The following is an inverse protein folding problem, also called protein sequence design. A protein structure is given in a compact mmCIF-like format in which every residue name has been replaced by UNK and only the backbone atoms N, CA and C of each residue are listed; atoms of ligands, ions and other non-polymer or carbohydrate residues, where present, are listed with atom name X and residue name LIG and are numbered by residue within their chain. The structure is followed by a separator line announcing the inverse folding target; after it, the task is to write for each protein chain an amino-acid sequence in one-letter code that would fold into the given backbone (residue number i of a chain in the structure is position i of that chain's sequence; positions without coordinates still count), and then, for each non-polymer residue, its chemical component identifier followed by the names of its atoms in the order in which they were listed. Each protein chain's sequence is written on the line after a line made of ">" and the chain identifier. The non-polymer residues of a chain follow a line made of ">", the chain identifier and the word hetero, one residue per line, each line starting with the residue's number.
data_IF_638433592497
#
_entry.id   IF_638433592497
#
_cell.length_a   1.000
_cell.length_b   1.000
_cell.length_c   1.000
_cell.angle_alpha   90.00
_cell.angle_beta   90.00
_cell.angle_gamma   90.00
#
_symmetry.space_group_name_H-M   'P 1'
#
loop_
_entity.id
_entity.type
_entity.pdbx_description
1 polymer ?
#
# COMPACT_ATOMS: atom_id res chain seq x y z
N UNK A 1 -0.84 -7.26 -10.43
CA UNK A 1 0.51 -8.02 -10.46
C UNK A 1 0.43 -9.45 -9.39
N UNK A 2 0.76 -10.69 -10.04
CA UNK A 2 1.23 -11.72 -10.32
C UNK A 2 2.14 -12.39 -9.15
N UNK A 3 3.26 -11.63 -9.57
CA UNK A 3 4.59 -12.27 -9.04
C UNK A 3 4.80 -11.61 -7.63
N UNK A 4 5.30 -12.09 -6.59
CA UNK A 4 6.21 -11.50 -5.41
C UNK A 4 7.06 -10.41 -5.03
N UNK A 5 6.92 -9.54 -4.27
CA UNK A 5 8.09 -8.56 -4.11
C UNK A 5 8.46 -9.05 -2.40
N UNK A 6 9.74 -9.10 -2.22
CA UNK A 6 10.16 -9.83 -1.32
C UNK A 6 11.74 -8.29 -0.88
N UNK A 7 11.06 -7.79 0.23
CA UNK A 7 12.26 -6.72 0.98
C UNK A 7 12.14 -7.05 2.28
N UNK A 8 13.63 -7.90 2.44
CA UNK A 8 14.26 -8.52 3.41
C UNK A 8 15.75 -7.79 4.05
N UNK A 9 16.36 -8.06 5.53
CA UNK A 9 17.72 -7.90 5.51
C UNK A 9 17.25 -6.49 6.57
N UNK A 10 18.64 -5.62 5.82
CA UNK A 10 19.11 -4.36 6.22
C UNK A 10 18.77 -3.77 5.28
N UNK A 11 17.73 -3.67 4.46
CA UNK A 11 16.97 -3.47 2.96
C UNK A 11 16.04 -1.97 3.41
N UNK A 12 16.82 -0.70 2.81
CA UNK A 12 15.99 0.49 2.86
C UNK A 12 15.88 0.98 1.08
N UNK A 13 14.34 0.90 1.51
CA UNK A 13 13.03 1.37 0.61
C UNK A 13 12.76 2.56 0.64
N UNK A 14 13.28 4.10 -0.45
CA UNK A 14 11.98 4.90 -0.84
C UNK A 14 11.69 5.62 -1.39
N UNK A 15 10.18 5.80 -1.77
CA UNK A 15 9.99 6.53 -2.71
C UNK A 15 10.60 8.25 -2.71
N UNK A 16 10.79 8.87 -4.13
CA UNK A 16 11.20 9.93 -4.38
C UNK A 16 9.98 10.89 -4.08
N UNK A 17 10.22 11.68 -2.99
CA UNK A 17 9.12 12.78 -3.12
C UNK A 17 9.27 13.90 -4.22
N UNK A 18 10.45 14.21 -5.08
CA UNK A 18 10.30 15.11 -5.88
C UNK A 18 10.02 14.64 -7.09
N UNK A 19 9.13 14.02 -7.13
CA UNK A 19 8.17 13.68 -8.69
C UNK A 19 7.05 14.74 -8.72
N UNK A 20 7.12 15.47 -10.00
CA UNK A 20 6.17 16.95 -10.61
C UNK A 20 4.87 16.17 -9.85
N UNK A 21 4.30 17.16 -9.52
CA UNK A 21 2.66 16.61 -8.83
C UNK A 21 1.99 16.47 -10.34
N UNK A 22 2.69 16.94 -11.43
CA UNK A 22 1.27 16.77 -12.82
C UNK A 22 1.88 15.19 -13.42
N UNK A 23 2.84 14.44 -13.50
CA UNK A 23 3.57 13.63 -13.89
C UNK A 23 3.14 11.79 -12.83
N UNK A 24 2.50 12.54 -12.04
CA UNK A 24 2.18 10.94 -11.10
C UNK A 24 1.74 10.16 -12.34
N UNK A 25 1.88 8.84 -11.94
CA UNK A 25 1.27 7.77 -12.35
C UNK A 25 0.36 7.23 -11.24
N UNK A 26 -1.10 7.08 -11.25
CA UNK A 26 -1.92 6.45 -10.29
C UNK A 26 -1.92 4.97 -9.80
N UNK A 27 -0.39 4.95 -9.45
CA UNK A 27 0.10 3.26 -9.18
C UNK A 27 0.56 3.59 -8.01
N UNK A 28 0.74 2.21 -7.58
CA UNK A 28 1.23 1.96 -5.37
C UNK A 28 2.51 2.40 -5.59
N UNK A 29 3.14 3.02 -4.70
CA UNK A 29 4.26 3.57 -4.29
C UNK A 29 5.12 2.16 -4.09
N UNK A 30 4.60 0.73 -4.06
CA UNK A 30 4.76 -0.19 -4.12
C UNK A 30 3.63 -1.38 -4.22
N UNK A 31 3.80 -2.30 -5.40
CA UNK A 31 2.52 -2.69 -5.87
C UNK A 31 2.36 -3.14 -7.00
N UNK A 32 1.13 -3.00 -7.40
CA UNK A 32 0.65 -2.79 -8.95
C UNK A 32 0.18 -1.04 -8.95
N UNK A 33 0.45 -0.79 -10.88
CA UNK A 33 -0.37 -0.12 -11.41
C UNK A 33 -2.01 0.27 -11.34
N UNK A 34 -2.15 1.52 -11.81
CA UNK A 34 -3.56 2.05 -12.06
C UNK A 34 -4.32 1.08 -12.95
N UNK A 35 -5.22 0.14 -12.85
CA UNK A 35 -6.06 -0.64 -13.19
C UNK A 35 -5.22 -2.40 -13.06
N UNK A 36 -4.43 -1.67 -12.35
CA UNK A 36 -3.20 -3.44 -12.25
C UNK A 36 -3.90 -3.92 -10.46
N UNK A 37 -4.40 -5.12 -11.35
CA UNK A 37 -4.78 -6.28 -10.00
C UNK A 37 -3.22 -6.86 -9.27
N UNK A 38 -3.23 -6.42 -7.99
CA UNK A 38 -2.52 -7.01 -7.52
C UNK A 38 -2.77 -8.71 -6.93
N UNK A 39 -2.29 -10.06 -7.33
CA UNK A 39 -3.04 -10.73 -6.39
C UNK A 39 -1.56 -11.79 -6.32
N UNK A 40 -0.06 -11.35 -6.24
CA UNK A 40 0.55 -11.98 -5.75
C UNK A 40 0.80 -11.01 -4.31
N UNK A 41 2.44 -11.26 -3.88
CA UNK A 41 2.76 -10.99 -2.22
C UNK A 41 3.55 -10.15 -2.39
N UNK A 42 3.29 -9.04 -1.53
CA UNK A 42 4.54 -8.04 -0.69
C UNK A 42 4.65 -8.89 0.80
N UNK A 43 6.06 -8.71 0.76
CA UNK A 43 6.51 -9.61 1.81
C UNK A 43 7.69 -8.71 2.08
N UNK A 44 7.69 -7.92 3.69
CA UNK A 44 8.58 -6.78 4.31
C UNK A 44 9.26 -7.79 5.72
N UNK A 45 10.31 -8.02 5.59
CA UNK A 45 10.45 -8.35 6.97
C UNK A 45 12.14 -8.09 7.16
N UNK A 46 12.47 -8.95 8.21
CA UNK A 46 14.35 -8.45 9.01
C UNK A 46 14.14 -7.39 9.41
N UNK A 47 14.94 -6.08 8.95
CA UNK A 47 15.17 -5.11 9.80
C UNK A 47 14.99 -4.17 8.83
N UNK A 48 14.51 -4.28 7.76
CA UNK A 48 13.95 -2.90 6.82
C UNK A 48 13.27 -1.96 6.83
N UNK A 49 14.20 -0.63 6.20
CA UNK A 49 13.00 0.29 6.27
C UNK A 49 12.73 0.54 5.20
N UNK A 50 11.30 1.05 5.22
CA UNK A 50 10.21 1.14 4.31
C UNK A 50 9.69 2.74 4.35
N UNK A 51 9.90 3.83 3.58
CA UNK A 51 9.41 4.45 3.51
C UNK A 51 8.79 5.00 1.90
N UNK A 52 7.34 5.16 2.51
CA UNK A 52 6.85 4.95 1.00
C UNK A 52 5.81 5.72 0.38
N UNK A 53 5.34 6.80 -0.52
CA UNK A 53 4.59 7.45 -0.67
C UNK A 53 3.73 6.74 -2.13
N UNK A 54 2.50 7.01 -2.15
CA UNK A 54 1.99 6.87 -4.39
C UNK A 54 1.74 9.02 -4.14
N UNK A 55 1.42 9.05 -5.45
CA UNK A 55 1.61 10.57 -5.74
C UNK A 55 0.24 10.86 -6.47
N UNK A 56 -0.65 9.89 -7.36
CA UNK A 56 -2.09 10.51 -7.59
C UNK A 56 -2.91 9.53 -6.47
N UNK A 57 -3.94 8.53 -7.23
CA UNK A 57 -4.69 8.06 -6.33
C UNK A 57 -4.26 6.41 -6.20
N UNK A 58 -3.06 6.16 -5.60
CA UNK A 58 -2.59 5.00 -5.97
C UNK A 58 -2.82 4.58 -3.93
N UNK A 59 -1.71 3.41 -3.64
CA UNK A 59 -2.01 3.24 -2.37
C UNK A 59 -0.66 3.30 -2.09
N UNK A 60 -0.04 3.58 -0.86
CA UNK A 60 1.38 3.56 -0.23
C UNK A 60 1.94 2.22 -0.78
N UNK A 61 1.53 1.22 -0.26
CA UNK A 61 1.70 -0.55 -0.53
C UNK A 61 0.90 -1.26 -0.69
N UNK A 62 0.11 -2.05 -1.93
CA UNK A 62 -0.55 -2.56 -2.52
C UNK A 62 -1.22 -2.38 -3.79
N UNK A 63 -2.28 -2.13 -4.15
CA UNK A 63 -2.79 -1.78 -5.57
C UNK A 63 -2.99 0.36 -5.62
N UNK A 64 -2.74 0.36 -7.31
CA UNK A 64 -2.71 1.38 -7.47
C UNK A 64 -4.12 1.71 -8.02
N UNK A 65 -4.67 3.02 -8.56
CA UNK A 65 -6.39 3.17 -8.58
C UNK A 65 -6.78 2.51 -9.41
N UNK A 66 -8.27 1.88 -9.36
CA UNK A 66 -9.21 1.16 -10.11
C UNK A 66 -8.70 -0.62 -9.57
N UNK A 67 -7.44 -0.56 -8.79
CA UNK A 67 -6.65 -1.53 -9.33
C UNK A 67 -6.97 -2.63 -7.89
N UNK A 68 -7.64 -4.19 -8.08
CA UNK A 68 -8.19 -5.17 -6.61
C UNK A 68 -6.61 -5.50 -6.36
N UNK A 69 -7.03 -5.33 -4.68
CA UNK A 69 -5.79 -6.39 -4.11
C UNK A 69 -6.29 -7.86 -3.78
N UNK A 70 -6.11 -8.83 -4.36
CA UNK A 70 -6.27 -10.47 -3.50
C UNK A 70 -5.40 -11.12 -3.31
N UNK A 71 -3.85 -10.30 -3.32
CA UNK A 71 -3.22 -11.11 -3.16
C UNK A 71 -2.76 -10.59 -1.38
N UNK A 72 -1.71 -10.99 -0.61
CA UNK A 72 -1.28 -10.96 0.46
C UNK A 72 -0.03 -9.81 0.91
N UNK A 73 -0.24 -9.03 1.71
CA UNK A 73 0.69 -8.29 2.45
C UNK A 73 1.68 -8.74 3.78
N UNK A 74 2.45 -9.00 3.93
CA UNK A 74 2.85 -9.73 5.39
C UNK A 74 4.26 -8.37 5.51
N UNK A 75 4.00 -8.38 6.56
CA UNK A 75 5.35 -7.07 7.04
C UNK A 75 5.30 -7.72 9.11
N UNK A 76 6.90 -8.21 9.05
CA UNK A 76 7.20 -8.97 10.57
C UNK A 76 8.23 -8.43 10.76
N UNK A 77 9.37 -9.49 11.16
CA UNK A 77 10.38 -9.07 12.45
C UNK A 77 10.42 -8.16 12.74
N UNK A 78 11.59 -7.36 12.17
CA UNK A 78 11.72 -6.10 13.21
C UNK A 78 11.41 -4.53 11.96
N UNK A 79 11.08 -4.78 10.93
CA UNK A 79 10.45 -3.65 10.27
C UNK A 79 10.19 -2.33 10.52
N UNK A 80 10.62 -1.65 9.86
CA UNK A 80 9.89 -0.27 10.08
C UNK A 80 9.20 0.29 8.60
N UNK A 81 7.80 0.23 8.47
CA UNK A 81 7.08 1.10 7.65
C UNK A 81 6.31 1.60 7.77
N UNK A 82 6.80 3.01 6.88
CA UNK A 82 5.71 4.41 6.95
C UNK A 82 5.32 4.23 4.97
N UNK A 83 4.13 3.71 5.41
CA UNK A 83 3.38 3.97 3.81
C UNK A 83 2.28 4.77 4.02
N UNK A 84 2.18 5.93 3.17
CA UNK A 84 1.50 7.44 2.59
C UNK A 84 1.18 6.87 1.33
N UNK A 85 -0.75 6.80 1.54
CA UNK A 85 -1.78 6.78 0.31
C UNK A 85 -1.35 8.19 -0.72
N UNK A 86 -2.24 8.36 -1.78
CA UNK A 86 -2.45 9.59 -2.33
C UNK A 86 -3.98 9.56 -2.10
N UNK A 87 -4.34 10.47 -2.35
CA UNK A 87 -5.88 11.35 -2.94
C UNK A 87 -6.74 10.00 -2.54
N UNK A 88 -7.73 9.86 -1.71
CA UNK A 88 -8.82 8.76 -1.48
C UNK A 88 -8.45 7.60 -1.23
N UNK A 89 -6.86 7.13 -1.53
CA UNK A 89 -6.24 6.21 -1.70
C UNK A 89 -5.68 5.16 0.13
N UNK A 90 -5.66 4.19 0.02
CA UNK A 90 -4.75 3.53 1.41
C UNK A 90 -3.43 3.71 1.52
N UNK A 91 -3.30 3.99 3.07
CA UNK A 91 -1.96 3.98 3.31
C UNK A 91 -1.45 2.17 2.71
N UNK A 92 -1.76 1.29 3.26
CA UNK A 92 -1.76 -0.05 3.03
C UNK A 92 -2.90 -1.13 2.66
N UNK A 93 -3.39 -1.19 1.44
CA UNK A 93 -4.14 -1.30 0.80
C UNK A 93 -4.58 -1.36 -0.91
N UNK A 94 -5.76 -0.93 -1.00
CA UNK A 94 -5.89 -0.10 -2.82
C UNK A 94 -5.73 1.13 -2.49
N UNK A 95 -5.87 2.03 -3.99
CA UNK A 95 -6.02 2.85 -4.30
C UNK A 95 -7.28 3.53 -4.06
N UNK A 96 -7.57 4.26 -4.89
CA UNK A 96 -9.06 4.59 -4.95
C UNK A 96 -9.88 3.99 -5.56
N UNK A 97 -11.01 3.63 -5.47
CA UNK A 97 -12.23 2.62 -6.18
C UNK A 97 -11.98 0.72 -5.90
N UNK A 98 -10.83 1.15 -5.66
CA UNK A 98 -10.25 -0.84 -5.32
C UNK A 98 -10.72 -1.64 -4.46
N UNK A 99 -11.35 -2.77 -4.77
CA UNK A 99 -11.55 -3.64 -3.61
C UNK A 99 -10.49 -4.60 -2.85
N UNK A 100 -10.52 -4.48 -1.58
CA UNK A 100 -9.65 -5.59 -1.30
C UNK A 100 -10.44 -6.66 -1.08
N UNK A 101 -10.22 -7.85 -1.03
CA UNK A 101 -10.44 -9.52 -0.99
C UNK A 101 -9.39 -10.50 0.05
N UNK A 102 -8.17 -9.71 -0.58
CA UNK A 102 -6.39 -10.08 0.57
C UNK A 102 -6.61 -10.45 1.52
N UNK A 103 -5.36 -10.50 2.05
CA UNK A 103 -5.12 -10.45 3.48
C UNK A 103 -3.67 -9.57 3.41
N UNK A 104 -3.65 -8.63 4.69
CA UNK A 104 -2.60 -8.17 5.39
C UNK A 104 -2.33 -8.58 6.66
N UNK A 105 -1.58 -9.23 7.02
CA UNK A 105 -0.85 -9.41 8.09
C UNK A 105 0.73 -8.95 8.83
N UNK A 106 0.62 -8.37 9.67
CA UNK A 106 1.61 -7.57 10.46
C UNK A 106 2.35 -8.17 11.66
N UNK A 107 3.10 -8.84 11.58
CA UNK A 107 3.39 -10.00 13.10
C UNK A 107 5.29 -9.14 13.41
N UNK A 108 5.33 -9.93 14.60
CA UNK A 108 6.67 -9.77 15.10
C UNK A 108 6.59 -8.04 15.88
N UNK A 109 8.25 -8.02 15.96
CA UNK A 109 8.50 -6.28 16.59
C UNK A 109 8.10 -5.70 15.04
N UNK A 110 7.09 -5.54 14.23
CA UNK A 110 7.08 -4.24 12.78
C UNK A 110 6.43 -3.63 13.81
N UNK A 111 7.20 -2.07 13.07
CA UNK A 111 6.35 -0.85 13.16
C UNK A 111 5.97 -0.46 11.98
N UNK A 112 4.64 -0.06 11.76
CA UNK A 112 4.17 0.46 10.67
C UNK A 112 3.20 1.28 11.08
N UNK A 113 3.42 2.34 10.16
CA UNK A 113 2.31 3.09 10.03
C UNK A 113 2.28 3.89 8.87
N UNK A 114 0.81 3.26 8.51
CA UNK A 114 0.08 3.05 7.78
C UNK A 114 -0.78 5.06 7.36
N UNK A 115 -0.92 5.72 6.45
CA UNK A 115 -1.71 7.05 6.33
C UNK A 115 -2.63 6.84 5.22
N UNK A 116 -3.82 6.92 5.33
CA UNK A 116 -4.83 7.49 4.30
C UNK A 116 -4.36 8.30 3.22
N UNK A 117 -4.49 8.71 2.14
CA UNK A 117 -4.42 9.86 1.35
C UNK A 117 -6.10 10.57 1.72
N UNK A 118 -6.27 11.87 1.61
CA UNK A 118 -7.63 12.49 1.94
C UNK A 118 -7.08 13.88 0.64
N UNK A 119 -8.59 14.44 0.45
CA UNK A 119 -8.42 15.01 -0.70
C UNK A 119 -9.22 16.49 0.09
N UNK A 120 -9.25 17.93 -1.07
CA UNK A 120 -10.54 18.94 -0.06
C UNK A 120 -11.43 18.31 -1.02
N UNK A 121 -12.18 17.34 -1.24
CA UNK A 121 -13.24 17.38 -1.78
C UNK A 121 -14.22 16.13 -0.55
N UNK A 122 -13.53 15.50 0.14
CA UNK A 122 -13.95 13.94 0.96
C UNK A 122 -13.83 12.60 0.51
N UNK A 123 -12.58 12.41 -0.28
CA UNK A 123 -11.78 11.46 -0.68
C UNK A 123 -11.49 11.03 0.46
N UNK A 124 -11.50 10.26 1.29
CA UNK A 124 -10.78 9.54 2.52
C UNK A 124 -10.66 7.91 2.15
N UNK A 125 -9.58 7.56 2.19
CA UNK A 125 -8.96 6.45 1.83
C UNK A 125 -9.40 6.07 3.21
N UNK A 126 -8.65 4.39 3.61
CA UNK A 126 -8.10 4.07 4.80
C UNK A 126 -6.78 3.78 5.33
N UNK A 127 -6.59 4.00 6.51
CA UNK A 127 -5.13 3.90 6.97
C UNK A 127 -4.50 2.69 6.51
N UNK A 128 -5.71 1.36 6.78
CA UNK A 128 -5.36 0.53 6.08
C UNK A 128 -6.35 -0.54 5.98
N UNK A 129 -6.58 -0.51 4.62
CA UNK A 129 -7.82 -1.39 3.88
C UNK A 129 -8.09 -1.08 2.45
N UNK A 130 -9.27 -0.20 1.95
CA UNK A 130 -9.54 0.55 1.00
C UNK A 130 -9.43 1.47 0.86
N UNK A 131 -9.35 2.24 -0.41
CA UNK A 131 -9.74 3.56 -0.63
C UNK A 131 -11.18 3.96 -0.65
N UNK A 132 -11.17 5.02 -1.03
CA UNK A 132 -12.82 5.56 -1.24
C UNK A 132 -13.11 4.46 -2.23
N UNK A 133 -14.85 4.36 -1.90
CA UNK A 133 -15.88 3.71 -2.99
C UNK A 133 -15.36 2.22 -3.25
N UNK A 134 -14.10 1.86 -2.49
CA UNK A 134 -13.58 0.44 -2.45
C UNK A 134 -14.84 -0.73 -1.53
N UNK A 135 -14.71 -1.59 -2.09
CA UNK A 135 -15.32 -3.03 -0.97
C UNK A 135 -14.16 -3.14 -0.18
N UNK A 136 -14.35 -3.84 0.87
CA UNK A 136 -13.40 -4.59 1.84
C UNK A 136 -14.14 -5.67 2.48
N UNK A 137 -13.42 -6.68 1.86
CA UNK A 137 -14.10 -8.35 2.25
C UNK A 137 -13.17 -9.26 2.57
N UNK A 138 -11.54 -8.65 2.66
CA UNK A 138 -10.52 -9.03 3.03
C UNK A 138 -10.35 -9.20 4.29
N UNK A 139 -9.32 -9.83 4.59
CA UNK A 139 -8.32 -9.94 6.12
C UNK A 139 -7.44 -9.25 6.58
N UNK A 140 -7.44 -8.42 7.65
CA UNK A 140 -6.56 -7.64 8.77
C UNK A 140 -6.04 -8.42 10.02
N UNK A 141 -4.94 -9.32 10.19
CA UNK A 141 -4.04 -9.45 11.40
C UNK A 141 -3.36 -8.71 12.00
N UNK A 142 -3.29 -8.49 12.95
CA UNK A 142 -1.86 -7.50 13.58
C UNK A 142 -1.71 -8.28 15.01
N UNK A 143 -0.54 -8.79 15.42
CA UNK A 143 0.06 -10.07 16.19
C UNK A 143 0.91 -9.19 17.19
#
# INVERSE_FOLDING_TARGET
>A
MSGSIHITGDATVKTDDNIAPDCGGDGAGIGSGEDGEMSGNIVIDGNAQVEVSSNDQGAGIGSGDDGNLSGNIMIGGNAQVSATGAEGSAGIGTGDDGNFTGSITMDGNARVTAKAGGDHNGSDGSGIGTGDDGDFTGTVTIG
#
